data_IF_325383297532
#
_entry.id   IF_325383297532
#
_cell.length_a   1.000
_cell.length_b   1.000
_cell.length_c   1.000
_cell.angle_alpha   90.00
_cell.angle_beta   90.00
_cell.angle_gamma   90.00
#
_symmetry.space_group_name_H-M   'P 1'
#
loop_
_entity.id
_entity.type
_entity.pdbx_description
1 polymer ?
#
# COMPACT_ATOMS: atom_id res chain seq x y z
N UNK A 1 -4.16 -31.56 22.81
CA UNK A 1 -2.66 -30.01 23.20
C UNK A 1 -3.71 -28.67 23.35
N UNK A 2 -3.44 -27.38 24.38
CA UNK A 2 -4.98 -26.77 24.24
C UNK A 2 -4.01 -25.59 22.80
N UNK A 3 -5.27 -25.32 22.36
CA UNK A 3 -4.87 -24.10 20.95
C UNK A 3 -4.21 -22.95 21.31
N UNK A 4 -3.36 -23.11 20.94
CA UNK A 4 -2.40 -21.46 21.18
C UNK A 4 -3.85 -20.32 21.43
N UNK A 5 -4.01 -19.58 22.16
CA UNK A 5 -4.87 -18.37 22.47
C UNK A 5 -4.22 -17.61 21.10
N UNK A 6 -5.04 -16.94 20.10
CA UNK A 6 -4.75 -15.90 19.28
C UNK A 6 -4.56 -14.58 19.75
N UNK A 7 -3.10 -13.96 19.47
CA UNK A 7 -2.75 -12.60 20.43
C UNK A 7 -4.11 -11.78 19.98
N UNK A 8 -4.42 -10.25 20.75
CA UNK A 8 -5.44 -9.50 20.61
C UNK A 8 -4.86 -8.93 19.12
N UNK A 9 -5.74 -8.08 18.13
CA UNK A 9 -5.87 -7.67 17.08
C UNK A 9 -5.09 -6.50 17.56
N UNK A 10 -3.89 -6.00 16.26
CA UNK A 10 -2.91 -4.40 16.64
C UNK A 10 -4.13 -3.40 16.51
N UNK A 11 -3.89 -2.68 17.09
CA UNK A 11 -4.65 -1.32 16.61
C UNK A 11 -4.17 -0.76 15.26
N UNK A 12 -5.16 0.32 14.92
CA UNK A 12 -5.06 0.27 13.47
C UNK A 12 -3.63 1.28 12.96
N UNK A 13 -2.85 1.09 11.97
CA UNK A 13 -1.48 1.91 11.90
C UNK A 13 -2.18 3.33 11.66
N UNK A 14 -1.26 4.66 12.42
CA UNK A 14 -1.59 5.54 12.54
C UNK A 14 -0.82 6.56 11.09
N UNK A 15 -1.37 6.55 9.92
CA UNK A 15 -0.74 7.13 8.39
C UNK A 15 0.10 8.27 8.33
N UNK A 16 0.89 8.35 8.11
CA UNK A 16 2.48 9.44 7.80
C UNK A 16 2.23 10.59 6.81
N UNK A 17 2.80 9.76 5.66
CA UNK A 17 3.00 10.19 4.92
C UNK A 17 2.46 9.17 3.54
N UNK A 18 2.50 9.97 2.34
CA UNK A 18 1.74 11.72 1.86
C UNK A 18 0.76 12.18 3.08
N UNK A 19 0.30 13.09 2.85
CA UNK A 19 -0.60 13.87 3.50
C UNK A 19 -2.06 13.78 2.42
N UNK A 20 -3.02 12.83 3.14
CA UNK A 20 -4.42 12.66 2.22
C UNK A 20 -4.50 13.79 1.35
N UNK A 21 -5.24 13.18 0.01
CA UNK A 21 -5.30 13.86 -1.38
C UNK A 21 -3.67 14.38 -2.13
N UNK A 22 -2.58 14.08 -1.49
CA UNK A 22 -1.13 14.76 -2.31
C UNK A 22 -0.89 14.52 -3.67
N UNK A 23 -0.80 15.57 -4.79
CA UNK A 23 -0.58 15.01 -5.88
C UNK A 23 0.91 14.94 -6.26
N UNK A 24 1.16 14.34 -7.26
CA UNK A 24 2.29 13.53 -7.85
C UNK A 24 2.03 13.52 -9.70
N UNK A 25 3.12 14.73 -10.09
CA UNK A 25 3.09 14.59 -11.44
C UNK A 25 4.40 14.66 -12.16
N UNK A 26 4.73 14.89 -11.83
CA UNK A 26 6.52 14.54 -12.14
C UNK A 26 6.88 12.83 -12.54
N UNK A 27 7.39 12.87 -13.87
CA UNK A 27 7.45 11.60 -13.90
C UNK A 27 8.99 10.74 -13.45
N UNK A 28 9.15 11.21 -12.51
CA UNK A 28 10.38 11.05 -11.46
C UNK A 28 10.12 11.25 -9.94
N UNK A 29 8.68 11.43 -9.45
CA UNK A 29 8.25 11.16 -8.14
C UNK A 29 8.10 9.56 -7.73
N UNK A 30 9.21 9.42 -6.92
CA UNK A 30 8.97 8.42 -5.90
C UNK A 30 8.18 8.94 -4.56
N UNK A 31 6.76 7.85 -4.88
CA UNK A 31 5.80 8.15 -4.00
C UNK A 31 6.00 7.03 -2.72
N UNK A 32 6.47 7.81 -1.59
CA UNK A 32 6.87 6.88 -0.66
C UNK A 32 5.76 6.65 0.52
N UNK A 33 5.19 5.64 0.47
CA UNK A 33 3.60 5.80 1.64
C UNK A 33 4.39 5.38 3.06
N UNK A 34 4.07 5.91 4.31
CA UNK A 34 4.39 5.70 5.38
C UNK A 34 3.56 6.16 6.52
N UNK A 35 4.00 5.52 7.68
CA UNK A 35 3.03 5.21 8.68
C UNK A 35 3.82 4.67 10.08
N UNK A 36 3.15 4.96 11.47
CA UNK A 36 3.67 4.75 12.26
C UNK A 36 3.67 3.64 13.01
N UNK A 37 5.00 2.88 13.43
CA UNK A 37 5.18 1.62 14.37
C UNK A 37 3.98 1.15 14.92
N UNK A 38 3.37 -0.02 15.28
CA UNK A 38 2.31 -0.08 16.07
C UNK A 38 3.50 -0.98 17.53
N UNK A 39 4.93 -0.80 16.98
CA UNK A 39 5.58 -1.34 17.93
C UNK A 39 6.34 -3.18 17.08
N UNK A 40 7.00 -3.77 17.71
CA UNK A 40 7.51 -4.66 17.27
C UNK A 40 6.46 -5.68 16.68
N UNK A 41 7.10 -6.13 15.31
CA UNK A 41 6.65 -7.40 14.69
C UNK A 41 7.46 -8.35 15.23
N UNK A 42 6.64 -9.44 15.27
CA UNK A 42 6.93 -11.17 15.63
C UNK A 42 7.47 -10.96 14.19
N UNK A 43 8.27 -12.16 14.36
CA UNK A 43 9.36 -12.94 12.77
C UNK A 43 8.38 -13.59 11.87
N UNK A 44 7.02 -13.74 12.64
CA UNK A 44 6.12 -14.33 11.82
C UNK A 44 4.91 -13.55 11.09
N UNK A 45 4.92 -11.89 11.58
CA UNK A 45 4.47 -10.80 10.82
C UNK A 45 4.88 -9.45 10.10
N UNK A 46 3.92 -9.34 9.12
CA UNK A 46 4.50 -8.27 8.37
C UNK A 46 2.97 -6.91 8.23
N UNK A 47 3.58 -5.79 8.10
CA UNK A 47 2.65 -5.08 7.30
C UNK A 47 1.82 -5.68 6.06
N UNK A 48 1.01 -5.66 5.57
CA UNK A 48 0.41 -5.47 4.53
C UNK A 48 -0.18 -4.09 3.94
N UNK A 49 0.33 -3.65 2.83
CA UNK A 49 0.01 -3.00 1.98
C UNK A 49 -0.76 -2.89 0.72
N UNK A 50 -1.68 -1.90 0.73
CA UNK A 50 -2.79 -1.78 -0.37
C UNK A 50 -2.87 -0.36 -1.38
N UNK A 51 -3.22 -0.96 -2.51
CA UNK A 51 -3.10 -0.05 -3.47
C UNK A 51 -3.87 -0.21 -4.28
N UNK A 52 -5.21 0.77 -4.42
CA UNK A 52 -5.96 0.40 -5.29
C UNK A 52 -6.24 1.70 -6.77
N UNK A 53 -6.08 1.41 -7.73
CA UNK A 53 -6.18 2.30 -8.55
C UNK A 53 -8.15 2.92 -8.80
N UNK A 54 -8.19 3.83 -8.12
CA UNK A 54 -9.77 4.15 -8.53
C UNK A 54 -10.57 4.65 -9.51
N UNK A 55 -9.41 4.91 -10.33
CA UNK A 55 -10.07 5.62 -11.55
C UNK A 55 -10.09 4.87 -12.92
N UNK A 56 -8.85 4.13 -12.98
CA UNK A 56 -8.75 2.87 -13.90
C UNK A 56 -10.61 2.01 -13.71
N UNK A 57 -11.10 1.86 -12.96
CA UNK A 57 -12.00 1.28 -12.93
C UNK A 57 -12.50 -0.34 -13.12
N UNK A 58 -11.50 -0.68 -13.34
CA UNK A 58 -11.26 -2.39 -13.77
C UNK A 58 -10.15 -3.07 -12.22
N UNK A 59 -10.49 -2.06 -10.96
CA UNK A 59 -10.17 -2.88 -9.84
C UNK A 59 -8.65 -3.18 -9.54
N UNK A 60 -7.72 -2.21 -10.87
CA UNK A 60 -6.23 -2.70 -10.79
C UNK A 60 -5.74 -2.14 -9.10
N UNK A 61 -5.42 -3.45 -8.66
CA UNK A 61 -4.59 -3.90 -7.00
C UNK A 61 -2.94 -4.19 -6.96
N UNK A 62 -2.51 -2.99 -6.22
CA UNK A 62 -1.03 -3.83 -5.59
C UNK A 62 -1.06 -4.20 -4.21
N UNK A 63 -0.64 -5.37 -3.66
CA UNK A 63 -0.51 -5.61 -2.52
C UNK A 63 0.64 -6.70 -1.72
N UNK A 64 1.34 -5.22 -1.52
CA UNK A 64 2.55 -5.90 -0.60
C UNK A 64 2.59 -6.20 0.77
N UNK A 65 3.63 -6.84 0.92
CA UNK A 65 3.95 -7.30 2.49
C UNK A 65 5.38 -6.74 2.91
N UNK A 66 5.82 -5.36 3.65
CA UNK A 66 6.78 -5.69 4.79
C UNK A 66 6.80 -5.10 5.89
N UNK A 67 8.36 -5.03 6.55
CA UNK A 67 8.44 -5.37 7.97
C UNK A 67 8.53 -3.75 8.13
N UNK A 68 9.27 -2.96 7.28
CA UNK A 68 9.43 -1.55 7.30
C UNK A 68 8.15 -0.70 7.34
N UNK A 69 8.26 0.52 8.13
CA UNK A 69 7.48 1.48 8.34
C UNK A 69 7.40 2.59 6.96
N UNK A 70 8.00 1.55 5.63
CA UNK A 70 7.55 2.70 4.52
C UNK A 70 7.57 1.59 3.46
N UNK A 71 6.68 2.01 2.30
CA UNK A 71 6.73 1.56 1.28
C UNK A 71 6.91 2.50 -0.07
N UNK A 72 7.68 2.06 -0.62
CA UNK A 72 7.98 3.15 -2.43
C UNK A 72 7.28 2.38 -3.24
N UNK A 73 6.09 3.00 -3.98
CA UNK A 73 5.23 2.57 -4.71
C UNK A 73 6.31 2.25 -6.23
N UNK A 74 6.00 1.30 -6.60
CA UNK A 74 6.65 0.89 -8.01
C UNK A 74 6.09 1.59 -8.96
N UNK A 75 7.34 2.23 -9.53
CA UNK A 75 7.01 2.90 -10.94
C UNK A 75 6.35 2.16 -11.80
N UNK A 76 6.25 1.13 -11.84
CA UNK A 76 5.42 -0.01 -12.72
C UNK A 76 3.69 0.14 -12.66
N UNK A 77 3.46 0.51 -11.10
CA UNK A 77 1.98 0.66 -11.30
C UNK A 77 1.42 2.21 -11.58
N UNK A 78 2.54 3.10 -12.06
CA UNK A 78 2.08 4.16 -12.09
C UNK A 78 0.70 4.03 -13.41
N UNK A 79 0.20 4.56 -13.85
CA UNK A 79 -1.34 5.34 -14.87
C UNK A 79 -0.10 5.35 -16.16
N UNK A 80 -1.21 4.48 -17.29
CA UNK A 80 -0.23 4.92 -18.58
C UNK A 80 -0.91 5.59 -19.74
N UNK A 81 -2.06 6.69 -19.21
CA UNK A 81 -2.55 7.54 -20.15
C UNK A 81 -1.85 9.23 -19.42
N UNK A 82 -2.76 9.82 -20.10
CA UNK A 82 -2.30 11.53 -19.61
C UNK A 82 -3.15 11.84 -18.69
N UNK A 83 -4.04 11.32 -18.41
CA UNK A 83 -5.12 11.18 -16.79
C UNK A 83 -4.43 11.44 -16.08
N UNK A 84 -4.19 12.19 -14.62
CA UNK A 84 -4.47 11.99 -13.32
C UNK A 84 -5.43 11.02 -12.87
N UNK A 85 -4.83 9.73 -12.25
CA UNK A 85 -5.02 8.99 -11.56
C UNK A 85 -5.38 8.59 -9.72
N UNK A 86 -6.80 8.57 -9.39
CA UNK A 86 -6.51 8.46 -8.36
C UNK A 86 -6.57 7.22 -7.77
N UNK A 87 -5.34 7.28 -6.51
CA UNK A 87 -4.97 5.59 -5.89
C UNK A 87 -5.57 6.09 -4.48
N UNK A 88 -6.01 4.90 -4.37
CA UNK A 88 -6.65 4.35 -2.74
C UNK A 88 -5.16 3.99 -1.92
N UNK A 89 -5.30 3.85 -0.70
CA UNK A 89 -4.04 2.89 -0.13
C UNK A 89 -4.72 2.81 1.60
N UNK A 90 -4.33 1.60 2.33
CA UNK A 90 -4.58 1.39 3.65
C UNK A 90 -3.30 0.43 3.56
N UNK A 91 -3.01 0.38 5.01
CA UNK A 91 -2.58 -0.25 5.89
C UNK A 91 -3.07 -1.47 6.86
N UNK A 92 -2.53 -2.58 7.02
CA UNK A 92 -3.02 -3.40 8.10
C UNK A 92 -1.63 -4.30 8.47
N UNK A 93 -1.68 -5.01 9.70
CA UNK A 93 -0.99 -6.16 10.09
C UNK A 93 -1.52 -7.17 10.22
N UNK A 94 -0.78 -8.26 9.13
CA UNK A 94 -1.17 -9.78 9.00
C UNK A 94 -0.05 -10.24 9.87
N UNK A 95 -0.22 -12.25 10.15
CA UNK A 95 0.20 -12.93 10.06
C UNK A 95 0.48 -13.85 9.18
N UNK A 96 1.20 -14.55 9.13
CA UNK A 96 1.55 -15.73 8.69
C UNK A 96 1.32 -16.84 9.36
N UNK A 97 0.51 -17.91 9.11
CA UNK A 97 -0.06 -18.81 9.43
C UNK A 97 0.30 -20.39 8.54
N UNK A 98 0.79 -20.50 7.86
CA UNK A 98 1.51 -21.49 7.01
C UNK A 98 2.22 -20.84 5.65
N UNK A 99 2.28 -21.74 5.20
CA UNK A 99 2.74 -21.62 3.35
C UNK A 99 1.80 -22.93 2.69
N UNK A 100 1.69 -22.39 1.44
CA UNK A 100 0.77 -23.00 0.43
C UNK A 100 2.20 -24.07 -0.19
N UNK A 101 1.47 -25.13 -1.17
CA UNK A 101 2.25 -26.06 -1.94
C UNK A 101 3.46 -25.89 -2.49
N UNK A 102 3.06 -24.09 -2.98
CA UNK A 102 4.29 -23.51 -3.50
C UNK A 102 5.52 -23.03 -2.86
N UNK A 103 5.31 -22.72 -2.05
CA UNK A 103 6.04 -22.05 -0.71
C UNK A 103 5.76 -20.56 -0.88
N UNK A 104 4.78 -20.45 -0.87
CA UNK A 104 3.87 -18.64 -0.63
C UNK A 104 3.34 -18.82 0.72
N UNK A 105 3.99 -17.68 1.45
CA UNK A 105 3.15 -17.51 2.99
C UNK A 105 1.76 -17.14 2.73
N UNK A 106 1.15 -17.87 3.73
CA UNK A 106 -0.33 -17.96 3.81
C UNK A 106 -1.08 -16.78 5.02
N UNK A 107 -1.36 -15.52 4.65
CA UNK A 107 -1.09 -14.32 5.75
C UNK A 107 -2.71 -14.36 6.39
N UNK A 108 -3.01 -14.36 7.43
CA UNK A 108 -4.32 -13.63 8.30
C UNK A 108 -4.21 -12.82 8.62
N UNK A 109 -4.96 -11.71 9.16
CA UNK A 109 -5.11 -10.47 9.66
C UNK A 109 -5.15 -10.55 11.29
N UNK A 110 -4.24 -9.79 11.76
CA UNK A 110 -3.47 -9.38 12.97
C UNK A 110 -3.82 -8.09 13.71
N UNK A 111 -4.37 -6.96 12.29
CA UNK A 111 -4.21 -5.71 13.09
C UNK A 111 -5.89 -5.48 12.61
N UNK A 112 -6.39 -3.97 12.96
CA UNK A 112 -7.21 -3.59 11.87
C UNK A 112 -6.82 -2.91 10.99
N UNK A 113 -7.67 -2.24 9.91
CA UNK A 113 -7.10 -1.50 9.07
C UNK A 113 -6.90 -0.15 9.10
N UNK A 114 -5.56 0.52 8.82
CA UNK A 114 -5.85 2.08 8.49
C UNK A 114 -7.30 2.52 8.17
N UNK A 115 -6.72 4.36 8.39
CA UNK A 115 -7.89 4.87 7.43
C UNK A 115 -6.89 4.74 6.05
N UNK A 116 -8.07 4.71 5.50
CA UNK A 116 -7.91 5.17 3.62
C UNK A 116 -7.85 6.71 3.42
N UNK A 117 -6.16 6.44 3.14
CA UNK A 117 -5.63 7.53 2.18
C UNK A 117 -5.86 7.67 0.63
N UNK A 118 -6.01 8.82 -0.07
CA UNK A 118 -5.51 8.86 -1.29
C UNK A 118 -4.35 9.92 -1.90
N UNK A 119 -4.26 9.80 -2.79
CA UNK A 119 -3.05 10.41 -3.83
C UNK A 119 -3.17 10.36 -5.29
N UNK A 120 -3.08 11.46 -6.06
CA UNK A 120 -3.28 11.60 -7.33
C UNK A 120 -1.64 11.27 -7.90
N UNK A 121 -2.12 10.75 -9.23
CA UNK A 121 -0.72 9.99 -9.71
C UNK A 121 -1.41 10.38 -11.46
N UNK A 122 -0.02 11.16 -12.03
CA UNK A 122 -0.35 11.84 -13.38
C UNK A 122 1.02 10.37 -14.14
N UNK A 123 0.24 9.64 -14.48
CA UNK A 123 0.89 8.82 -15.96
C UNK A 123 2.19 9.27 -16.70
N UNK A 124 1.71 9.39 -18.29
CA UNK A 124 2.40 10.63 -19.15
C UNK A 124 2.05 11.87 -18.57
N UNK A 125 3.40 13.10 -18.96
CA UNK A 125 2.85 14.17 -19.25
C UNK A 125 1.98 14.57 -20.64
N UNK A 126 1.06 15.37 -20.80
CA UNK A 126 0.48 16.04 -21.62
C UNK A 126 1.61 16.04 -22.89
N UNK A 127 1.50 15.65 -24.28
CA UNK A 127 2.20 16.09 -25.31
C UNK A 127 2.51 17.48 -25.09
N UNK A 128 3.05 18.46 -25.04
CA UNK A 128 3.39 19.70 -24.81
C UNK A 128 3.06 20.17 -26.35
N UNK A 129 2.43 20.97 -26.38
CA UNK A 129 2.27 21.84 -27.65
C UNK A 129 3.53 22.82 -28.64
N UNK A 130 4.09 22.49 -29.14
CA UNK A 130 4.74 23.30 -29.66
C UNK A 130 4.58 24.78 -30.07
N UNK A 131 5.21 26.17 -28.74
CA UNK A 131 4.72 27.07 -29.16
C UNK A 131 5.18 27.61 -30.43
N UNK A 132 4.89 28.64 -31.17
CA UNK A 132 4.88 28.68 -32.77
C UNK A 132 6.02 29.72 -32.42
#
# INVERSE_FOLDING_TARGET
>A
TPTPTVPPPYPAVNLLLPPDGASFTLANDSITLQWASIGTLRENEAYIVIIEDVTEGEGRRLVDYVRDTKYIVPVSFRPRDTRPHIFRWWVSTVRQTGTDPQGQPIWTSAGANSLQRVFSWQGIAPEGTAQP
#
